data_IF_307298659404
#
_entry.id   IF_307298659404
#
_cell.length_a   1.000
_cell.length_b   1.000
_cell.length_c   1.000
_cell.angle_alpha   90.00
_cell.angle_beta   90.00
_cell.angle_gamma   90.00
#
_symmetry.space_group_name_H-M   'P 1'
#
loop_
_entity.id
_entity.type
_entity.pdbx_description
1 polymer ?
#
# COMPACT_ATOMS: atom_id res chain seq x y z
N UNK A 1 -0.95 -15.97 -12.10
CA UNK A 1 -0.30 -14.76 -13.57
C UNK A 1 0.93 -15.78 -13.72
N UNK A 2 1.20 -16.58 -14.74
CA UNK A 2 2.64 -17.53 -14.92
C UNK A 2 3.50 -16.94 -15.57
N UNK A 3 4.05 -15.70 -16.23
CA UNK A 3 4.87 -15.15 -16.80
C UNK A 3 5.17 -13.39 -16.29
N UNK A 4 6.19 -12.86 -16.47
CA UNK A 4 6.48 -11.30 -15.69
C UNK A 4 5.52 -10.80 -16.83
N UNK A 5 6.00 -11.07 -18.21
CA UNK A 5 4.99 -10.38 -18.98
C UNK A 5 3.46 -10.40 -18.61
N UNK A 6 3.04 -11.29 -18.10
CA UNK A 6 1.14 -11.28 -18.02
C UNK A 6 1.63 -10.42 -16.71
N UNK A 7 2.63 -10.12 -15.79
CA UNK A 7 1.90 -9.56 -14.25
C UNK A 7 2.34 -8.17 -14.90
N UNK A 8 3.45 -7.50 -15.67
CA UNK A 8 3.61 -6.36 -16.15
C UNK A 8 1.79 -5.67 -16.66
N UNK A 9 1.76 -6.77 -17.95
CA UNK A 9 -0.15 -6.30 -18.55
C UNK A 9 -0.67 -6.15 -17.57
N UNK A 10 -0.89 -6.85 -16.00
CA UNK A 10 -2.18 -6.91 -15.05
C UNK A 10 -1.75 -5.81 -14.39
N UNK A 11 -0.44 -5.15 -14.28
CA UNK A 11 -0.45 -3.83 -13.74
C UNK A 11 -1.35 -2.73 -14.34
N UNK A 12 -1.32 -2.75 -16.07
CA UNK A 12 -1.79 -1.94 -16.68
C UNK A 12 -3.54 -2.03 -16.10
N UNK A 13 -3.72 -3.08 -16.34
CA UNK A 13 -5.36 -3.19 -16.49
C UNK A 13 -5.37 -2.82 -15.11
N UNK A 14 -4.66 -2.83 -13.94
CA UNK A 14 -4.84 -2.52 -12.51
C UNK A 14 -5.00 -0.99 -12.18
N UNK A 15 -4.34 -0.13 -12.90
CA UNK A 15 -4.17 1.04 -13.59
C UNK A 15 -5.58 1.59 -14.01
N UNK A 16 -5.81 0.88 -14.97
CA UNK A 16 -6.64 1.69 -15.55
C UNK A 16 -8.10 1.02 -15.20
N UNK A 17 -8.61 -0.10 -13.91
CA UNK A 17 -9.51 0.11 -13.34
C UNK A 17 -9.45 0.76 -12.23
N UNK A 18 -8.19 1.16 -11.52
CA UNK A 18 -8.26 2.30 -10.12
C UNK A 18 -8.60 3.44 -10.87
N UNK A 19 -8.13 3.97 -11.78
CA UNK A 19 -8.22 5.56 -12.50
C UNK A 19 -9.79 5.83 -13.02
N UNK A 20 -10.37 4.74 -13.75
CA UNK A 20 -11.50 4.60 -14.48
C UNK A 20 -11.98 6.22 -13.82
N UNK A 21 -12.94 6.18 -12.84
CA UNK A 21 -13.60 7.21 -12.11
C UNK A 21 -12.74 8.48 -12.49
N UNK A 22 -11.58 8.78 -12.54
CA UNK A 22 -10.80 10.06 -12.41
C UNK A 22 -10.71 10.32 -13.63
N UNK A 23 -10.30 9.12 -14.44
CA UNK A 23 -10.06 9.58 -16.00
C UNK A 23 -11.27 10.06 -16.60
N UNK A 24 -12.40 9.62 -16.27
CA UNK A 24 -13.94 10.25 -16.62
C UNK A 24 -14.29 11.30 -15.74
N UNK A 25 -13.90 12.01 -14.51
CA UNK A 25 -14.33 13.14 -13.77
C UNK A 25 -13.73 14.15 -14.41
N UNK A 26 -12.04 14.18 -14.87
CA UNK A 26 -11.07 15.01 -15.32
C UNK A 26 -11.40 15.19 -16.53
N UNK A 27 -12.31 14.29 -17.81
CA UNK A 27 -11.98 14.10 -18.97
C UNK A 27 -10.93 14.21 -19.42
N UNK A 28 -10.22 12.87 -18.98
CA UNK A 28 -9.12 12.93 -19.70
C UNK A 28 -9.17 12.28 -21.24
N UNK A 29 -8.50 12.81 -22.35
CA UNK A 29 -9.09 12.41 -23.54
C UNK A 29 -7.74 11.52 -24.06
N UNK A 30 -6.41 11.53 -23.68
CA UNK A 30 -5.18 10.86 -23.41
C UNK A 30 -4.52 10.57 -22.34
N UNK A 31 -4.01 9.09 -22.49
CA UNK A 31 -3.35 8.47 -21.74
C UNK A 31 -1.51 8.25 -21.85
N UNK A 32 -1.02 8.86 -21.02
CA UNK A 32 0.37 7.77 -21.49
C UNK A 32 1.14 7.56 -20.26
N UNK A 33 1.46 6.11 -20.83
CA UNK A 33 2.01 4.91 -20.26
C UNK A 33 3.57 4.86 -20.04
N UNK A 34 4.14 5.12 -19.05
CA UNK A 34 5.43 4.11 -19.31
C UNK A 34 5.70 2.66 -18.88
N UNK A 35 7.13 2.32 -19.07
CA UNK A 35 7.02 1.06 -18.94
C UNK A 35 8.65 0.63 -18.95
N UNK A 36 9.28 -0.02 -18.28
CA UNK A 36 10.38 -0.73 -18.65
C UNK A 36 10.69 -2.12 -19.72
N UNK A 37 9.48 -2.88 -19.62
CA UNK A 37 8.83 -4.14 -20.06
C UNK A 37 9.01 -3.49 -21.80
N UNK A 38 9.65 -4.17 -22.29
CA UNK A 38 9.55 -3.50 -23.94
C UNK A 38 8.33 -4.06 -24.33
N UNK A 39 8.06 -5.43 -24.46
CA UNK A 39 6.82 -6.66 -25.17
C UNK A 39 5.91 -5.62 -24.57
N UNK A 40 5.36 -5.22 -22.79
CA UNK A 40 4.40 -4.44 -23.11
C UNK A 40 3.75 -3.14 -23.45
N UNK A 41 5.16 -2.51 -23.47
CA UNK A 41 4.89 -0.96 -24.70
C UNK A 41 4.70 -1.47 -25.85
N UNK A 42 5.05 -2.61 -26.52
CA UNK A 42 4.78 -2.63 -27.88
C UNK A 42 3.71 -3.42 -28.30
N UNK A 43 3.25 -4.56 -26.97
CA UNK A 43 1.41 -4.56 -27.65
C UNK A 43 0.70 -3.72 -27.25
N UNK A 44 0.88 -2.69 -26.41
CA UNK A 44 0.17 -1.94 -26.68
C UNK A 44 -0.24 -0.37 -27.68
N UNK A 45 1.36 -0.23 -28.24
CA UNK A 45 1.31 0.30 -29.06
C UNK A 45 1.05 -0.28 -30.59
N UNK A 46 1.44 -1.36 -30.81
CA UNK A 46 0.57 -2.11 -32.00
C UNK A 46 -0.60 -3.44 -32.10
N UNK A 47 -1.20 -3.04 -30.72
CA UNK A 47 -2.19 -3.56 -30.29
C UNK A 47 -2.40 -5.28 -31.48
N UNK A 48 -0.82 -5.77 -30.72
CA UNK A 48 -0.54 -7.13 -30.88
C UNK A 48 0.27 -7.83 -29.80
N UNK A 49 -0.33 -8.56 -29.74
CA UNK A 49 0.08 -9.62 -28.28
C UNK A 49 0.27 -11.07 -28.84
N UNK A 50 1.06 -11.92 -27.83
CA UNK A 50 1.11 -13.57 -27.94
C UNK A 50 0.23 -13.64 -27.60
N UNK A 51 -0.87 -15.29 -28.00
CA UNK A 51 -1.71 -15.99 -27.51
C UNK A 51 -1.99 -15.99 -25.63
N UNK A 52 -1.43 -15.99 -25.13
CA UNK A 52 -1.30 -15.73 -23.75
C UNK A 52 -1.19 -14.52 -23.03
N UNK A 53 -1.18 -12.94 -23.87
CA UNK A 53 -0.78 -11.89 -23.55
C UNK A 53 -2.46 -11.36 -24.34
N UNK A 54 -2.92 -11.74 -25.38
CA UNK A 54 -3.98 -11.33 -25.62
C UNK A 54 -5.24 -10.80 -25.11
N UNK A 55 -5.59 -11.70 -24.34
CA UNK A 55 -6.77 -11.33 -23.68
C UNK A 55 -6.33 -10.08 -22.69
N UNK A 56 -5.29 -9.54 -21.76
CA UNK A 56 -5.03 -8.65 -21.16
C UNK A 56 -4.46 -7.33 -22.16
N UNK A 57 -4.31 -7.54 -23.59
CA UNK A 57 -4.01 -6.70 -24.26
C UNK A 57 -5.30 -5.92 -24.51
N UNK A 58 -6.15 -7.02 -25.19
CA UNK A 58 -7.24 -6.62 -25.40
C UNK A 58 -8.54 -6.08 -24.39
N UNK A 59 -8.14 -6.71 -23.46
CA UNK A 59 -8.49 -5.92 -22.05
C UNK A 59 -8.30 -4.59 -21.73
N UNK A 60 -7.06 -4.17 -21.97
CA UNK A 60 -6.88 -3.09 -21.74
C UNK A 60 -7.06 -1.68 -23.13
N UNK A 61 -6.81 -2.12 -24.31
CA UNK A 61 -6.82 -1.41 -25.42
C UNK A 61 -8.97 -0.88 -25.68
N UNK A 62 -9.71 -2.24 -25.03
CA UNK A 62 -11.26 -2.61 -25.16
C UNK A 62 -11.63 -1.39 -24.16
N UNK A 63 -10.69 -1.47 -23.25
CA UNK A 63 -11.27 -0.06 -21.46
C UNK A 63 -10.92 1.23 -22.35
N UNK A 64 -9.69 1.34 -23.08
CA UNK A 64 -9.68 2.65 -23.28
C UNK A 64 -10.43 3.12 -24.21
N UNK A 65 -11.29 2.27 -25.36
CA UNK A 65 -11.45 2.63 -26.21
C UNK A 65 -13.24 2.73 -25.92
N UNK A 66 -13.60 2.14 -24.52
CA UNK A 66 -15.06 2.38 -24.13
C UNK A 66 -14.42 3.45 -23.64
N UNK A 67 -13.81 4.06 -22.83
CA UNK A 67 -13.26 5.49 -22.03
C UNK A 67 -13.67 6.61 -23.05
N UNK A 68 -13.20 6.42 -24.38
CA UNK A 68 -12.85 6.95 -25.56
C UNK A 68 -11.27 8.26 -25.41
N UNK A 69 -10.83 6.74 -24.72
CA UNK A 69 -9.32 7.46 -24.45
C UNK A 69 -8.50 7.22 -25.35
N UNK A 70 -7.44 7.86 -26.00
CA UNK A 70 -6.73 7.56 -26.76
C UNK A 70 -4.64 7.30 -25.61
N UNK A 71 -4.71 5.90 -25.35
CA UNK A 71 -4.29 4.96 -25.34
C UNK A 71 -2.15 5.58 -25.73
N UNK A 72 -1.21 5.45 -25.67
CA UNK A 72 0.17 5.61 -25.67
C UNK A 72 1.00 5.20 -24.70
N UNK A 73 2.00 4.25 -25.37
CA UNK A 73 3.10 3.44 -24.64
C UNK A 73 4.48 4.19 -25.10
N UNK A 74 5.14 4.44 -24.00
CA UNK A 74 7.00 4.32 -24.29
C UNK A 74 7.71 3.43 -23.08
N UNK A 75 8.46 2.89 -24.01
CA UNK A 75 9.65 2.01 -23.19
C UNK A 75 11.03 3.07 -22.29
N UNK A 76 10.50 2.89 -21.35
CA UNK A 76 12.00 3.43 -20.58
C UNK A 76 12.72 2.67 -20.23
N UNK A 77 13.84 3.33 -19.77
CA UNK A 77 14.91 2.57 -19.03
C UNK A 77 15.18 1.73 -17.23
N UNK A 78 15.13 0.88 -17.25
CA UNK A 78 14.96 0.27 -15.67
C UNK A 78 15.35 1.49 -14.97
N UNK A 79 16.78 2.16 -15.17
CA UNK A 79 17.00 3.16 -14.03
C UNK A 79 16.11 4.01 -14.41
N UNK A 80 15.23 4.44 -15.07
CA UNK A 80 14.11 5.28 -14.41
C UNK A 80 12.63 4.84 -14.00
N UNK A 81 12.65 4.03 -14.09
CA UNK A 81 11.37 3.14 -13.72
C UNK A 81 12.07 2.45 -12.08
N UNK A 82 12.93 3.25 -11.66
CA UNK A 82 13.47 2.61 -9.97
C UNK A 82 11.69 2.93 -9.05
N UNK A 83 10.94 3.56 -9.31
CA UNK A 83 10.18 3.93 -8.30
C UNK A 83 9.22 2.48 -8.18
N UNK A 84 8.86 2.31 -9.28
CA UNK A 84 7.83 1.02 -9.76
C UNK A 84 8.39 -0.23 -9.29
N UNK A 85 9.51 -0.49 -10.20
CA UNK A 85 10.14 -1.56 -9.43
C UNK A 85 10.40 -2.05 -8.18
N UNK A 86 10.59 -0.45 -7.15
CA UNK A 86 10.59 -0.82 -6.19
C UNK A 86 9.22 -1.00 -5.35
N UNK A 87 8.16 -0.64 -5.27
CA UNK A 87 7.14 -0.46 -5.33
C UNK A 87 6.02 -2.27 -5.56
N UNK A 88 6.27 -2.80 -6.53
CA UNK A 88 6.42 -3.73 -6.82
C UNK A 88 7.00 -5.18 -6.28
N UNK A 89 8.31 -5.02 -6.07
CA UNK A 89 9.23 -6.02 -4.87
C UNK A 89 9.36 -5.68 -3.60
N UNK A 90 8.46 -4.71 -3.23
CA UNK A 90 7.77 -4.95 -1.15
C UNK A 90 6.69 -5.54 -1.50
N UNK A 91 5.91 -5.33 -2.44
CA UNK A 91 4.14 -6.44 -2.28
C UNK A 91 4.91 -8.19 -2.68
N UNK A 92 5.94 -8.33 -2.98
CA UNK A 92 6.38 -9.66 -2.39
C UNK A 92 7.51 -10.01 -2.15
N UNK A 93 8.21 -9.27 -0.86
CA UNK A 93 9.54 -9.27 -0.40
C UNK A 93 8.96 -9.41 1.06
N UNK A 94 7.87 -8.95 1.71
CA UNK A 94 7.66 -8.74 3.38
C UNK A 94 8.87 -8.60 4.30
N UNK A 95 10.04 -8.15 3.33
CA UNK A 95 11.65 -8.27 3.80
C UNK A 95 12.27 -6.65 3.88
N UNK A 96 11.55 -5.90 4.80
CA UNK A 96 11.63 -4.69 5.01
C UNK A 96 11.25 -4.86 6.44
N UNK A 97 11.87 -3.82 7.51
CA UNK A 97 11.16 -3.58 8.77
C UNK A 97 11.10 -1.73 8.85
N UNK A 98 10.62 -1.71 9.86
CA UNK A 98 10.27 -0.38 10.37
C UNK A 98 11.49 0.17 11.56
N UNK A 99 12.10 0.93 11.82
CA UNK A 99 13.52 1.57 12.76
C UNK A 99 12.52 1.20 13.93
N UNK A 100 13.11 0.42 15.02
CA UNK A 100 12.73 0.89 16.54
C UNK A 100 12.82 2.24 17.10
N UNK A 101 13.74 3.04 16.52
CA UNK A 101 13.83 4.86 16.97
C UNK A 101 12.67 5.41 16.28
N UNK A 102 12.19 5.36 15.04
CA UNK A 102 11.25 5.96 13.90
C UNK A 102 9.89 5.42 14.69
N UNK A 103 9.48 4.03 14.95
CA UNK A 103 8.14 3.90 15.75
C UNK A 103 8.29 4.57 16.87
N UNK A 104 8.86 4.32 17.83
CA UNK A 104 9.20 4.62 19.10
C UNK A 104 9.06 6.50 19.46
N UNK A 105 9.48 7.12 18.32
CA UNK A 105 9.13 8.45 18.23
C UNK A 105 7.58 8.64 17.57
N UNK A 106 7.66 7.75 16.59
CA UNK A 106 5.82 8.24 16.31
C UNK A 106 5.15 7.52 17.17
N UNK A 107 5.10 7.04 17.94
CA UNK A 107 4.01 6.10 19.84
C UNK A 107 3.85 7.77 20.57
N UNK A 108 5.46 8.12 20.56
CA UNK A 108 5.48 9.19 21.50
C UNK A 108 4.79 10.77 21.45
N UNK A 109 5.13 11.02 20.37
CA UNK A 109 4.22 12.18 19.42
C UNK A 109 2.72 12.45 19.22
N UNK A 110 2.13 10.55 18.89
CA UNK A 110 0.86 10.81 18.60
C UNK A 110 0.44 9.99 20.16
N UNK A 111 0.98 10.43 21.32
CA UNK A 111 0.62 9.47 23.00
C UNK A 111 -0.33 8.77 22.30
N UNK A 112 0.26 7.79 21.75
CA UNK A 112 0.05 6.11 21.45
C UNK A 112 1.01 5.08 22.16
N UNK A 113 0.43 4.27 23.06
CA UNK A 113 1.19 3.08 23.67
C UNK A 113 0.63 1.64 23.38
N UNK A 114 1.33 0.97 22.29
CA UNK A 114 0.74 -0.17 21.70
C UNK A 114 0.94 -1.50 22.58
N UNK A 115 0.24 -1.81 23.02
CA UNK A 115 0.45 -2.85 23.56
C UNK A 115 0.91 -4.64 22.74
N UNK A 116 0.70 -4.44 21.31
CA UNK A 116 0.97 -5.54 20.13
C UNK A 116 1.47 -5.22 19.17
N UNK A 117 2.40 -5.52 18.43
CA UNK A 117 3.08 -5.89 17.20
C UNK A 117 2.50 -6.97 16.38
N UNK A 118 1.79 -6.53 15.46
CA UNK A 118 1.15 -7.39 14.84
C UNK A 118 1.67 -7.83 13.61
N UNK A 119 2.58 -7.49 13.03
CA UNK A 119 3.22 -7.29 11.74
C UNK A 119 4.88 -7.56 12.24
N UNK A 120 5.39 -8.17 12.91
CA UNK A 120 6.79 -8.40 13.55
C UNK A 120 7.42 -9.81 13.31
N UNK A 121 9.10 -9.78 13.50
CA UNK A 121 9.79 -10.90 14.14
C UNK A 121 10.28 -10.82 15.41
N UNK A 122 10.58 -11.80 16.00
CA UNK A 122 11.20 -11.34 17.61
C UNK A 122 12.51 -10.38 17.65
N UNK A 123 12.97 -10.09 16.38
CA UNK A 123 14.14 -9.28 16.33
C UNK A 123 13.73 -7.35 15.89
N UNK A 124 12.21 -7.47 15.38
CA UNK A 124 12.15 -5.94 15.26
C UNK A 124 10.69 -5.44 15.55
N UNK A 125 10.09 -6.44 16.53
CA UNK A 125 9.09 -6.28 17.23
C UNK A 125 9.22 -4.73 18.06
N UNK A 126 8.28 -3.86 18.12
CA UNK A 126 8.30 -3.02 19.32
C UNK A 126 7.49 -3.09 20.33
N UNK A 127 6.75 -4.16 20.64
CA UNK A 127 6.57 -4.60 21.87
C UNK A 127 6.32 -5.94 22.49
N UNK A 128 6.58 -6.11 23.96
CA UNK A 128 6.40 -7.34 24.24
C UNK A 128 5.37 -8.69 23.84
N UNK A 129 4.67 -8.15 23.33
CA UNK A 129 3.70 -9.58 22.37
C UNK A 129 3.74 -9.04 21.00
N UNK A 130 4.08 -9.62 20.39
CA UNK A 130 3.72 -9.85 18.99
C UNK A 130 3.50 -10.70 18.26
N UNK A 131 2.66 -11.01 16.79
CA UNK A 131 2.12 -11.66 15.81
C UNK A 131 3.55 -12.21 14.95
N UNK A 132 3.48 -13.15 14.27
CA UNK A 132 4.80 -13.18 13.19
C UNK A 132 4.46 -14.72 12.55
N UNK A 133 4.25 -14.84 10.56
CA UNK A 133 4.66 -15.59 10.13
C UNK A 133 5.29 -16.84 10.46
N UNK A 134 6.48 -16.73 10.62
CA UNK A 134 7.38 -17.56 10.94
C UNK A 134 7.46 -18.41 12.18
N UNK A 135 8.02 -19.31 12.16
CA UNK A 135 8.04 -20.27 13.51
C UNK A 135 8.56 -19.63 14.88
N UNK A 136 7.86 -19.42 15.68
CA UNK A 136 8.61 -18.21 16.67
C UNK A 136 7.49 -19.22 18.33
N UNK A 137 8.24 -19.60 19.17
CA UNK A 137 7.46 -20.60 20.36
C UNK A 137 7.42 -18.91 21.04
N UNK A 138 7.54 -17.78 20.74
CA UNK A 138 6.89 -16.51 21.96
C UNK A 138 6.20 -15.64 21.24
N UNK A 139 6.18 -15.66 19.88
CA UNK A 139 4.78 -15.26 19.18
C UNK A 139 3.39 -15.21 19.75
N UNK A 140 2.87 -14.50 19.74
CA UNK A 140 0.91 -15.12 20.03
C UNK A 140 0.41 -15.81 19.52
N UNK A 141 0.74 -15.28 18.00
CA UNK A 141 0.15 -16.06 17.09
C UNK A 141 1.00 -16.07 15.31
N UNK A 142 0.80 -17.01 14.72
CA UNK A 142 0.99 -17.18 13.67
C UNK A 142 0.46 -16.57 12.58
N UNK A 143 -0.49 -16.32 12.30
CA UNK A 143 -1.21 -15.46 11.76
C UNK A 143 -1.77 -14.34 12.55
N UNK A 144 -1.84 -13.65 12.18
CA UNK A 144 -2.05 -12.30 12.84
C UNK A 144 -3.81 -11.93 13.21
N UNK A 145 -4.56 -12.45 12.11
CA UNK A 145 -5.85 -12.33 11.74
C UNK A 145 -6.89 -13.57 12.32
N UNK A 146 -5.93 -14.44 12.73
CA UNK A 146 -6.53 -15.81 13.84
C UNK A 146 -6.85 -15.24 15.17
N UNK A 147 -6.00 -14.59 15.89
CA UNK A 147 -6.90 -13.71 17.10
C UNK A 147 -8.20 -12.31 16.81
N UNK A 148 -8.50 -12.16 17.88
CA UNK A 148 -9.23 -11.33 18.35
C UNK A 148 -8.26 -10.18 18.71
N UNK A 149 -8.59 -8.71 18.19
CA UNK A 149 -8.40 -7.14 18.51
C UNK A 149 -8.61 -6.48 19.71
N UNK A 150 -9.85 -6.66 19.82
CA UNK A 150 -10.88 -5.72 20.59
C UNK A 150 -10.35 -5.40 22.22
N UNK A 151 -9.17 -6.02 22.68
CA UNK A 151 -8.69 -5.30 23.75
C UNK A 151 -7.34 -4.61 23.30
N UNK A 152 -6.63 -5.34 22.25
CA UNK A 152 -5.55 -4.42 21.96
C UNK A 152 -5.50 -2.92 21.29
N UNK A 153 -4.21 -2.37 21.73
CA UNK A 153 -4.10 -1.26 20.80
C UNK A 153 -3.00 -1.59 20.30
N UNK A 154 -3.19 -1.78 18.89
CA UNK A 154 -1.67 -1.66 17.88
C UNK A 154 -1.48 -1.11 17.54
N UNK A 155 0.30 -1.48 17.29
CA UNK A 155 1.19 -0.67 16.13
C UNK A 155 1.16 -1.59 15.00
N UNK A 156 1.77 -1.39 14.29
CA UNK A 156 1.69 -1.69 12.46
C UNK A 156 2.29 -1.19 11.42
N UNK A 157 2.88 -1.60 11.16
CA UNK A 157 3.43 -1.32 9.45
C UNK A 157 3.80 -2.39 8.96
N UNK A 158 2.00 -2.87 8.34
CA UNK A 158 1.89 -4.49 7.59
C UNK A 158 2.59 -4.45 6.14
N UNK A 159 2.76 -5.57 5.87
CA UNK A 159 3.17 -6.28 4.60
C UNK A 159 2.25 -5.39 3.15
N UNK A 160 2.78 -4.65 2.95
CA UNK A 160 1.76 -3.36 1.55
C UNK A 160 0.48 -4.50 1.23
N UNK A 161 0.34 -5.09 0.93
CA UNK A 161 -0.67 -6.30 0.33
C UNK A 161 -1.73 -6.65 1.13
N UNK A 162 -1.70 -6.25 2.85
CA UNK A 162 -2.32 -6.37 3.67
C UNK A 162 -2.81 -5.61 4.70
N UNK A 163 -2.60 -4.01 3.80
CA UNK A 163 -3.11 -3.06 4.83
C UNK A 163 -4.43 -2.76 4.73
N UNK A 164 -5.31 -3.30 3.34
CA UNK A 164 -6.13 -3.06 3.38
C UNK A 164 -7.07 -4.37 3.75
N UNK A 165 -6.71 -5.40 4.49
CA UNK A 165 -7.20 -6.45 5.14
C UNK A 165 -6.99 -6.26 6.55
N UNK A 166 -5.97 -5.53 6.67
CA UNK A 166 -6.07 -4.66 8.41
C UNK A 166 -7.15 -3.99 8.68
N UNK A 167 -6.65 -2.65 7.90
CA UNK A 167 -8.04 -1.64 7.92
C UNK A 167 -9.53 -2.11 8.39
N UNK A 168 -9.32 -3.35 7.31
CA UNK A 168 -10.81 -3.47 7.60
C UNK A 168 -11.28 -4.17 8.82
N UNK A 169 -10.21 -5.35 9.27
CA UNK A 169 -10.24 -5.94 10.61
C UNK A 169 -10.19 -4.60 11.91
N UNK A 170 -9.52 -3.64 11.49
CA UNK A 170 -9.82 -2.71 12.25
C UNK A 170 -11.16 -2.20 12.38
N UNK A 171 -11.86 -1.86 11.69
CA UNK A 171 -13.09 -1.34 11.59
C UNK A 171 -14.36 -2.26 11.87
N UNK A 172 -14.15 -3.57 11.77
CA UNK A 172 -14.84 -4.64 12.03
C UNK A 172 -14.85 -4.66 14.15
N UNK A 173 -14.14 -4.80 14.28
CA UNK A 173 -13.51 -4.78 15.59
C UNK A 173 -13.79 -3.25 16.54
N UNK A 174 -13.82 -2.59 15.87
CA UNK A 174 -13.53 -0.67 16.30
C UNK A 174 -12.66 -0.26 17.33
N UNK A 175 -11.37 -0.91 16.74
CA UNK A 175 -9.77 -0.62 17.68
C UNK A 175 -9.24 0.06 16.89
N UNK A 176 -8.60 0.63 17.39
CA UNK A 176 -7.64 1.63 17.72
C UNK A 176 -5.97 1.70 17.72
N UNK A 177 -5.66 2.24 16.52
CA UNK A 177 -4.09 1.80 15.77
C UNK A 177 -3.06 2.99 15.35
N UNK A 178 -2.01 2.61 15.82
CA UNK A 178 -1.20 3.72 14.90
C UNK A 178 -0.83 2.89 13.91
N UNK A 179 -1.05 3.18 12.58
CA UNK A 179 -0.48 2.65 11.48
C UNK A 179 0.36 3.50 10.75
N UNK A 180 1.31 2.87 10.57
CA UNK A 180 2.66 3.63 9.62
C UNK A 180 2.25 2.96 8.15
N UNK A 181 2.61 3.93 6.80
CA UNK A 181 1.85 3.76 5.52
C UNK A 181 2.79 4.73 5.10
N UNK A 182 3.17 3.67 3.90
CA UNK A 182 3.61 4.77 2.66
C UNK A 182 2.47 6.19 2.44
N UNK A 183 2.81 6.90 1.97
CA UNK A 183 1.79 7.97 1.41
C UNK A 183 1.42 8.35 -0.02
N UNK A 184 0.67 6.72 -0.44
CA UNK A 184 0.66 6.78 -1.82
C UNK A 184 -0.94 7.02 -2.31
N UNK A 185 -1.10 7.94 -2.46
CA UNK A 185 -2.73 8.44 -3.22
C UNK A 185 -3.14 7.35 -3.94
N UNK A 186 -2.84 6.56 -5.16
CA UNK A 186 -3.59 6.10 -5.70
C UNK A 186 -3.73 4.64 -5.33
N UNK A 187 -3.44 4.40 -4.18
CA UNK A 187 -3.25 3.14 -3.50
C UNK A 187 -4.71 2.37 -2.68
N UNK A 188 -5.42 1.24 -2.95
CA UNK A 188 -6.20 0.63 -2.92
C UNK A 188 -6.98 0.65 -1.71
N UNK A 189 -6.04 1.47 -0.60
CA UNK A 189 -6.39 1.60 0.98
C UNK A 189 -6.73 2.09 1.34
N UNK A 190 -6.59 3.54 0.33
CA UNK A 190 -6.10 4.88 0.87
C UNK A 190 -7.65 5.37 1.30
N UNK A 191 -8.61 4.99 0.39
CA UNK A 191 -10.37 5.56 0.82
C UNK A 191 -10.44 5.51 1.99
N UNK A 192 -10.22 3.61 2.42
CA UNK A 192 -10.60 3.72 3.81
C UNK A 192 -9.72 4.35 4.99
N UNK A 193 -8.33 4.26 4.52
CA UNK A 193 -7.64 4.87 5.23
C UNK A 193 -7.86 6.39 5.70
N UNK A 194 -8.15 7.40 4.38
CA UNK A 194 -8.76 8.53 5.16
C UNK A 194 -10.10 8.13 5.59
N UNK A 195 -11.32 7.77 5.61
CA UNK A 195 -12.38 7.38 6.31
C UNK A 195 -12.03 7.19 7.79
N UNK A 196 -11.16 6.59 8.21
CA UNK A 196 -10.88 6.37 9.69
C UNK A 196 -10.06 7.04 10.28
N UNK A 197 -9.19 8.10 9.81
CA UNK A 197 -8.05 8.79 10.08
C UNK A 197 -8.47 10.28 10.81
N UNK A 198 -8.02 9.80 12.32
CA UNK A 198 -8.53 11.55 13.35
C UNK A 198 -7.30 12.10 13.27
N UNK A 199 -6.02 11.62 13.60
CA UNK A 199 -4.87 12.74 13.89
C UNK A 199 -3.65 12.05 12.38
N UNK A 200 -3.08 12.82 12.21
CA UNK A 200 -1.73 12.31 11.51
C UNK A 200 -0.24 13.07 11.33
N UNK A 201 0.42 12.35 11.55
CA UNK A 201 1.99 13.16 11.47
C UNK A 201 3.06 12.45 10.08
N UNK A 202 3.01 13.83 9.40
CA UNK A 202 4.42 13.33 8.44
C UNK A 202 5.45 12.58 8.86
N UNK A 203 5.65 11.59 8.90
CA UNK A 203 7.12 11.34 8.53
C UNK A 203 8.44 11.48 7.49
N UNK A 204 9.23 11.14 7.53
CA UNK A 204 10.83 11.26 7.27
C UNK A 204 10.47 10.25 5.48
N UNK A 205 11.27 10.10 4.98
CA UNK A 205 11.46 9.70 3.43
C UNK A 205 11.61 8.07 4.21
N UNK A 206 10.73 7.04 3.04
CA UNK A 206 10.61 5.01 3.19
C UNK A 206 11.99 4.99 3.62
N UNK A 207 13.27 5.18 2.68
CA UNK A 207 14.34 5.08 2.60
C UNK A 207 15.46 5.23 3.79
N UNK A 208 15.30 6.61 5.07
CA UNK A 208 15.85 6.81 5.57
C UNK A 208 15.08 6.05 6.95
N UNK A 209 14.04 5.53 6.71
CA UNK A 209 12.99 5.11 7.87
C UNK A 209 13.14 3.10 7.85
N UNK A 210 13.06 2.94 6.71
CA UNK A 210 12.57 1.35 6.27
C UNK A 210 13.95 1.16 6.63
N UNK A 211 14.38 -0.46 6.53
CA UNK A 211 15.53 -1.07 7.38
C UNK A 211 15.00 -2.58 6.10
N UNK A 212 16.27 -2.44 4.96
CA UNK A 212 15.89 -3.87 4.15
C UNK A 212 15.89 -5.31 4.96
N UNK A 213 15.24 -6.23 4.98
CA UNK A 213 15.81 -7.14 5.37
C UNK A 213 17.12 -8.18 4.71
N UNK A 214 17.08 -9.55 4.67
CA UNK A 214 18.30 -10.06 4.36
C UNK A 214 18.28 -10.79 3.26
N UNK A 215 16.97 -11.32 2.39
CA UNK A 215 16.43 -11.27 1.33
C UNK A 215 16.65 -9.56 0.43
N UNK A 216 16.50 -9.03 1.05
CA UNK A 216 16.21 -7.14 -0.07
C UNK A 216 17.72 -6.93 -0.21
N UNK A 217 18.34 -7.66 1.02
CA UNK A 217 20.16 -6.77 0.97
C UNK A 217 20.72 -7.95 0.16
N UNK A 218 20.60 -9.25 -0.02
CA UNK A 218 21.38 -10.15 -0.79
C UNK A 218 20.97 -9.82 -1.91
N UNK A 219 19.54 -9.57 -2.81
CA UNK A 219 18.67 -9.47 -3.99
C UNK A 219 19.27 -7.76 -4.45
N UNK A 220 20.19 -6.87 -3.33
CA UNK A 220 20.34 -5.45 -3.63
C UNK A 220 18.99 -4.99 -4.49
N UNK A 221 17.70 -4.92 -3.55
CA UNK A 221 16.42 -4.80 -3.77
C UNK A 221 16.55 -2.98 -3.22
N UNK A 222 16.19 -2.00 -3.77
CA UNK A 222 16.03 -0.86 -3.34
C UNK A 222 14.79 -0.64 -2.58
N UNK A 223 14.64 -0.03 -1.33
CA UNK A 223 13.53 0.31 -0.45
C UNK A 223 12.59 1.56 -1.24
N UNK A 224 11.30 1.54 -1.47
CA UNK A 224 10.96 2.83 -1.60
C UNK A 224 10.97 3.88 -1.67
N UNK A 225 10.85 4.99 -2.55
CA UNK A 225 10.84 5.89 -2.36
C UNK A 225 9.76 7.00 -1.69
N UNK A 226 9.73 7.75 -1.07
CA UNK A 226 8.24 8.70 -0.66
C UNK A 226 8.17 8.89 0.87
N UNK A 227 7.43 9.44 1.05
CA UNK A 227 6.89 9.70 2.42
C UNK A 227 6.02 8.74 3.23
N UNK A 228 6.47 8.29 4.05
CA UNK A 228 5.68 7.14 5.17
C UNK A 228 4.79 8.33 6.02
N UNK A 229 3.59 8.00 6.33
CA UNK A 229 2.76 8.66 7.60
C UNK A 229 2.39 7.47 8.58
N UNK A 230 2.74 8.41 9.60
CA UNK A 230 1.83 7.95 10.90
C UNK A 230 0.88 8.43 11.06
N UNK A 231 -0.27 7.47 11.30
CA UNK A 231 -1.52 7.96 11.31
C UNK A 231 -2.48 7.09 12.32
N UNK A 232 -3.15 7.90 13.56
CA UNK A 232 -3.70 7.51 14.74
C UNK A 232 -5.02 7.43 13.90
N UNK A 233 -5.43 5.98 13.83
CA UNK A 233 -6.81 5.77 13.82
C UNK A 233 -7.68 4.86 14.07
N UNK A 234 -8.67 5.17 13.82
CA UNK A 234 -9.90 4.71 15.01
C UNK A 234 -11.10 3.83 14.09
N UNK A 235 -11.23 2.74 14.32
CA UNK A 235 -12.83 1.92 13.94
C UNK A 235 -14.37 2.65 14.47
N UNK A 236 -14.18 3.38 15.08
CA UNK A 236 -15.08 3.60 16.15
C UNK A 236 -15.11 4.84 14.49
N UNK A 237 -16.55 4.89 14.00
CA UNK A 237 -16.94 6.22 13.22
C UNK A 237 -16.81 7.58 13.60
N UNK A 238 -16.33 8.42 13.22
CA UNK A 238 -16.40 9.74 13.34
C UNK A 238 -17.49 10.48 13.00
N UNK A 239 -18.57 10.60 14.51
CA UNK A 239 -20.07 10.93 14.46
C UNK A 239 -19.21 12.86 14.61
N UNK A 240 -19.95 13.11 13.18
CA UNK A 240 -19.74 14.74 13.02
C UNK A 240 -19.93 15.52 14.04
N UNK A 241 -19.42 16.08 14.83
CA UNK A 241 -20.07 17.48 15.79
C UNK A 241 -19.99 18.51 14.73
N UNK A 242 -21.14 18.60 14.09
CA UNK A 242 -22.15 20.02 13.71
C UNK A 242 -22.23 20.42 14.92
N UNK A 243 -21.72 21.10 15.41
CA UNK A 243 -21.89 22.63 16.37
C UNK A 243 -23.05 23.26 15.67
N UNK A 244 -24.35 22.91 16.13
CA UNK A 244 -25.25 24.14 15.79
C UNK A 244 -24.74 25.01 17.22
N UNK A 245 -24.10 25.83 16.75
CA UNK A 245 -24.53 27.00 17.36
C UNK A 245 -25.72 27.88 16.88
N UNK A 246 -26.65 27.41 17.90
CA UNK A 246 -27.88 27.77 17.84
C UNK A 246 -27.70 29.70 18.32
N UNK A 247 -28.06 30.77 17.44
CA UNK A 247 -28.12 32.03 18.07
C UNK A 247 -29.21 32.08 19.12
N UNK A 248 -29.05 32.95 20.09
CA UNK A 248 -29.54 33.69 21.49
C UNK A 248 -29.40 34.86 21.07
N UNK A 249 -30.52 35.30 20.87
CA UNK A 249 -30.87 36.90 20.95
C UNK A 249 -30.50 37.57 22.14
#
# INVERSE_FOLDING_TARGET
LKSSNQRELTAFVCAERRFEKQLKQEQIHSLHSQTDNTTSSYNIIRAISSRTLAHLTDTILRTMEQLNIQIKSTHIPRSANKTADSLSRLNIADDYSLSRKTASRACMMMEFKPTIDIFASRKNRLTKEYCTINQDKKAIARDAFSISWAREQTIIHPPIPLIGQYLKRLLQERIQALIITPKWEGQYWQPLLQQMKGSSLNQEQADQILKNGTIANRRRWVLPSGELLASLISGKKVENMEKSCSEKQ
#
